data_IF_436827761115
#
_entry.id   IF_436827761115
#
_cell.length_a   1.000
_cell.length_b   1.000
_cell.length_c   1.000
_cell.angle_alpha   90.00
_cell.angle_beta   90.00
_cell.angle_gamma   90.00
#
_symmetry.space_group_name_H-M   'P 1'
#
loop_
_entity.id
_entity.type
_entity.pdbx_description
1 polymer ?
#
# COMPACT_ATOMS: atom_id res chain seq x y z
N UNK A 1 43.71 34.97 40.73
CA UNK A 1 42.85 33.85 41.00
C UNK A 1 41.82 34.00 40.18
N UNK A 2 41.12 33.52 39.32
CA UNK A 2 39.80 34.11 38.54
C UNK A 2 38.48 33.19 39.56
N UNK A 3 37.63 33.71 39.48
CA UNK A 3 36.48 33.38 39.70
C UNK A 3 35.36 34.22 39.21
N UNK A 4 35.02 33.40 38.31
CA UNK A 4 33.45 34.01 37.08
C UNK A 4 31.84 34.53 37.75
N UNK A 5 31.72 34.81 36.81
CA UNK A 5 30.34 35.33 36.47
C UNK A 5 29.74 33.77 36.54
N UNK A 6 28.65 33.72 36.97
CA UNK A 6 27.18 33.13 36.88
C UNK A 6 26.37 34.37 36.03
N UNK A 7 26.15 34.50 35.25
CA UNK A 7 24.89 35.01 34.38
C UNK A 7 23.97 34.11 33.73
N UNK A 8 22.62 34.27 34.62
CA UNK A 8 21.74 33.12 34.64
C UNK A 8 20.94 33.33 33.20
N UNK A 9 20.99 32.29 32.70
CA UNK A 9 21.09 32.07 31.03
C UNK A 9 19.15 31.42 30.97
N UNK A 10 18.47 32.70 31.01
CA UNK A 10 17.33 32.05 30.60
C UNK A 10 16.80 30.91 29.68
N UNK A 11 15.76 30.03 29.57
CA UNK A 11 15.81 29.31 28.86
C UNK A 11 14.62 29.47 28.23
N UNK A 12 15.25 29.49 26.73
CA UNK A 12 14.03 29.82 25.61
C UNK A 12 13.55 28.47 25.18
N UNK A 13 11.99 28.42 25.74
CA UNK A 13 11.38 27.40 25.20
C UNK A 13 10.85 27.60 24.06
N UNK A 14 11.80 27.24 22.76
CA UNK A 14 11.42 27.70 21.23
C UNK A 14 10.78 25.76 21.02
N UNK A 15 9.88 26.34 20.35
CA UNK A 15 8.58 25.23 20.17
C UNK A 15 9.02 24.17 19.99
N UNK A 16 8.97 22.71 20.18
CA UNK A 16 9.05 21.42 19.71
C UNK A 16 7.79 21.10 19.46
N UNK A 17 7.34 22.04 18.05
CA UNK A 17 6.33 21.00 16.80
C UNK A 17 7.20 19.79 16.88
N UNK A 18 6.40 18.70 17.34
CA UNK A 18 6.91 17.10 17.35
C UNK A 18 6.01 17.36 15.90
N UNK A 19 7.03 16.84 14.90
CA UNK A 19 6.38 16.81 13.37
C UNK A 19 7.01 14.97 14.31
N UNK A 20 5.92 14.49 14.96
CA UNK A 20 6.27 13.23 14.49
C UNK A 20 5.93 12.52 12.98
N UNK A 21 7.11 12.98 12.38
CA UNK A 21 7.39 11.78 10.68
C UNK A 21 7.10 10.04 10.95
N UNK A 22 5.47 9.86 10.71
CA UNK A 22 5.09 8.70 11.14
C UNK A 22 6.09 8.09 9.78
N UNK A 23 6.28 6.89 10.62
CA UNK A 23 7.33 6.16 9.73
C UNK A 23 5.73 5.94 8.15
N UNK A 24 6.48 5.89 6.95
CA UNK A 24 6.02 5.99 5.91
C UNK A 24 5.41 4.43 5.90
N UNK A 25 4.55 3.63 6.77
CA UNK A 25 4.46 2.88 6.89
C UNK A 25 3.71 1.91 6.13
N UNK A 26 2.74 0.90 6.12
CA UNK A 26 1.59 0.85 5.00
C UNK A 26 0.97 1.39 4.37
N UNK A 27 1.39 2.53 4.51
CA UNK A 27 0.38 3.73 3.90
C UNK A 27 1.76 4.00 2.45
N UNK A 28 1.16 3.74 1.49
CA UNK A 28 2.00 3.65 -0.36
C UNK A 28 1.63 5.52 -0.02
N UNK A 29 0.79 6.24 0.20
CA UNK A 29 0.39 7.71 -0.07
C UNK A 29 0.33 8.53 1.68
N UNK A 30 0.79 9.48 2.15
CA UNK A 30 1.02 9.75 3.47
C UNK A 30 -0.70 10.10 3.50
N UNK A 31 -1.37 10.40 4.64
CA UNK A 31 -2.37 10.83 5.35
C UNK A 31 -2.38 12.36 4.76
N UNK A 32 -1.44 13.26 4.96
CA UNK A 32 -1.83 14.53 4.65
C UNK A 32 -1.30 14.84 3.54
N UNK A 33 -0.71 14.00 2.50
CA UNK A 33 -0.46 14.03 1.15
C UNK A 33 -1.52 14.32 0.13
N UNK A 34 -1.76 15.55 -0.81
CA UNK A 34 -3.49 15.87 -1.13
C UNK A 34 -2.90 15.18 -2.96
N UNK A 35 -3.30 14.45 -2.82
CA UNK A 35 -3.81 13.66 -4.49
C UNK A 35 -4.26 14.42 -6.18
N UNK A 36 -2.86 14.85 -6.24
CA UNK A 36 -2.84 15.43 -7.43
C UNK A 36 -3.36 14.50 -8.63
N UNK A 37 -4.27 14.83 -9.63
CA UNK A 37 -4.31 14.43 -10.43
C UNK A 37 -3.12 14.75 -12.00
N UNK A 38 -2.63 13.41 -12.21
CA UNK A 38 -1.87 13.61 -13.37
C UNK A 38 -1.91 14.06 -14.80
N UNK A 39 -1.31 14.38 -15.43
CA UNK A 39 -1.81 14.71 -17.23
C UNK A 39 -1.77 13.53 -17.98
N UNK A 40 -2.31 13.62 -19.14
CA UNK A 40 -2.70 12.45 -20.36
C UNK A 40 -3.59 13.66 -20.88
N UNK A 41 -2.53 14.42 -22.30
CA UNK A 41 -2.83 15.05 -23.08
C UNK A 41 -3.68 15.80 -22.73
N UNK A 42 -3.54 16.76 -21.52
CA UNK A 42 -4.47 18.24 -21.78
C UNK A 42 -5.63 17.63 -21.11
N UNK A 43 -5.48 16.31 -20.28
CA UNK A 43 -6.93 15.66 -19.54
C UNK A 43 -6.25 15.25 -17.81
N UNK A 44 -7.13 15.00 -16.74
CA UNK A 44 -6.76 14.34 -16.10
C UNK A 44 -6.56 12.70 -16.13
N UNK A 45 -5.79 12.09 -15.76
CA UNK A 45 -4.96 10.91 -15.96
C UNK A 45 -6.27 10.08 -14.60
N UNK A 46 -7.40 9.71 -14.95
CA UNK A 46 -8.37 8.86 -14.44
C UNK A 46 -7.87 7.74 -13.41
N UNK A 47 -7.03 6.78 -14.57
CA UNK A 47 -6.53 5.80 -13.92
C UNK A 47 -6.01 6.17 -12.69
N UNK A 48 -4.62 6.74 -12.49
CA UNK A 48 -3.69 6.57 -11.43
C UNK A 48 -4.54 7.73 -10.24
N UNK A 49 -5.31 8.52 -10.81
CA UNK A 49 -6.24 9.36 -9.92
C UNK A 49 -6.89 8.35 -9.22
N UNK A 50 -7.80 7.66 -9.58
CA UNK A 50 -8.57 6.75 -8.98
C UNK A 50 -8.08 5.80 -8.23
N UNK A 51 -6.99 5.22 -8.90
CA UNK A 51 -5.49 4.14 -7.62
C UNK A 51 -5.23 4.85 -6.58
N UNK A 52 -4.65 5.94 -7.00
CA UNK A 52 -4.09 7.00 -5.82
C UNK A 52 -5.53 7.38 -4.35
N UNK A 53 -6.48 8.06 -4.83
CA UNK A 53 -7.77 8.11 -4.04
C UNK A 53 -8.04 6.58 -3.43
N UNK A 54 -8.28 5.38 -3.93
CA UNK A 54 -8.50 4.68 -3.13
C UNK A 54 -7.34 3.70 -2.64
N UNK A 55 -6.12 4.03 -2.80
CA UNK A 55 -4.70 3.56 -1.82
C UNK A 55 -4.95 4.33 -0.77
N UNK A 56 -5.22 6.17 -1.19
CA UNK A 56 -4.93 6.52 0.27
C UNK A 56 -5.91 6.62 0.90
N UNK A 57 -7.07 5.85 0.85
CA UNK A 57 -8.35 5.91 1.67
C UNK A 57 -7.66 4.39 2.54
N UNK A 58 -7.22 3.77 1.98
CA UNK A 58 -7.33 1.84 2.45
C UNK A 58 -8.22 1.45 2.11
N UNK A 59 -8.11 0.33 1.54
CA UNK A 59 -9.26 -0.84 1.52
C UNK A 59 -8.53 -1.83 1.92
N UNK A 60 -9.66 -2.92 2.92
CA UNK A 60 -9.49 -3.72 3.45
C UNK A 60 -8.63 -5.27 2.16
N UNK A 61 -7.55 -5.62 3.18
CA UNK A 61 -7.00 -7.01 2.27
C UNK A 61 -7.75 -7.96 2.81
N UNK A 62 -8.90 -8.20 1.95
CA UNK A 62 -9.53 -9.60 2.03
C UNK A 62 -9.48 -10.33 0.28
N UNK A 63 -10.03 -11.60 0.67
CA UNK A 63 -10.08 -12.33 -0.37
C UNK A 63 -10.82 -12.19 -1.30
N UNK A 64 -12.16 -11.47 -1.45
CA UNK A 64 -13.19 -10.72 -2.05
C UNK A 64 -13.10 -10.48 -3.66
N UNK A 65 -14.02 -11.33 -4.18
CA UNK A 65 -13.96 -10.42 -5.65
C UNK A 65 -13.70 -9.18 -6.06
N UNK A 66 -14.28 -8.35 -5.56
CA UNK A 66 -14.40 -6.75 -5.25
C UNK A 66 -12.79 -6.41 -4.81
N UNK A 67 -12.48 -7.00 -4.03
CA UNK A 67 -10.59 -6.21 -4.09
C UNK A 67 -9.95 -6.95 -4.91
N UNK A 68 -9.98 -8.16 -5.33
CA UNK A 68 -8.97 -8.53 -6.36
C UNK A 68 -9.29 -7.69 -7.86
N UNK A 69 -10.70 -7.37 -8.53
CA UNK A 69 -11.10 -6.38 -9.14
C UNK A 69 -10.57 -5.25 -9.36
N UNK A 70 -10.43 -4.86 -8.30
CA UNK A 70 -9.66 -3.12 -7.36
C UNK A 70 -8.35 -3.31 -7.93
N UNK A 71 -7.90 -4.35 -7.69
CA UNK A 71 -6.48 -4.81 -7.84
C UNK A 71 -6.08 -4.82 -8.85
N UNK A 72 -6.46 -5.64 -9.86
CA UNK A 72 -6.55 -5.57 -11.45
C UNK A 72 -6.36 -4.10 -12.21
N UNK A 73 -7.36 -3.12 -11.27
CA UNK A 73 -6.84 -1.60 -11.93
C UNK A 73 -6.03 -1.26 -11.79
N UNK A 74 -5.58 -1.00 -10.10
CA UNK A 74 -4.33 -0.65 -9.72
C UNK A 74 -2.37 -1.15 -10.59
N UNK A 75 -2.89 -2.39 -10.85
CA UNK A 75 -1.90 -3.14 -11.47
C UNK A 75 -1.92 -2.73 -13.08
N UNK A 76 -3.37 -2.35 -13.59
CA UNK A 76 -3.01 -1.74 -14.80
C UNK A 76 -2.58 -0.26 -14.64
N UNK A 77 -2.34 0.29 -13.84
CA UNK A 77 -1.85 2.05 -13.52
C UNK A 77 -0.46 1.53 -13.29
N UNK A 78 -0.16 0.17 -12.81
CA UNK A 78 1.40 0.21 -12.60
C UNK A 78 2.32 -0.20 -14.10
N UNK A 79 1.49 -1.08 -15.20
CA UNK A 79 1.70 -1.27 -15.92
C UNK A 79 2.18 0.02 -17.17
N UNK A 80 1.29 0.75 -16.58
CA UNK A 80 0.69 2.14 -17.54
C UNK A 80 1.76 3.37 -17.22
N UNK A 81 2.58 3.10 -15.98
CA UNK A 81 3.48 4.06 -15.50
C UNK A 81 4.72 3.82 -15.03
N UNK A 82 5.03 2.58 -14.79
CA UNK A 82 6.00 1.87 -13.98
C UNK A 82 6.18 2.19 -12.49
N UNK A 83 5.03 3.18 -11.90
CA UNK A 83 5.46 3.09 -10.37
C UNK A 83 5.02 2.34 -9.97
N UNK A 84 6.17 2.22 -8.71
CA UNK A 84 5.97 1.12 -7.90
C UNK A 84 5.15 1.23 -7.04
N UNK A 85 4.79 2.31 -5.94
CA UNK A 85 3.64 2.01 -5.31
C UNK A 85 2.74 1.34 -5.56
N UNK A 86 1.80 1.53 -6.96
CA UNK A 86 1.25 0.27 -7.52
C UNK A 86 1.32 -1.12 -6.99
N UNK A 87 2.21 -1.56 -7.76
CA UNK A 87 2.58 -3.37 -6.98
C UNK A 87 2.92 -3.20 -6.04
N UNK A 88 3.44 -2.50 -5.13
CA UNK A 88 4.18 -2.72 -3.75
C UNK A 88 2.80 -2.48 -2.80
N UNK A 89 1.80 -1.80 -3.33
CA UNK A 89 0.78 -1.69 -2.14
C UNK A 89 -0.30 -2.91 -2.64
N UNK A 90 -0.44 -3.60 -3.48
CA UNK A 90 -0.96 -4.82 -4.30
C UNK A 90 -0.75 -6.20 -3.75
N UNK A 91 0.94 -5.72 -3.87
CA UNK A 91 1.32 -7.49 -3.35
C UNK A 91 1.64 -7.09 -1.27
N UNK A 92 1.57 -6.00 -1.04
CA UNK A 92 1.20 -5.62 0.32
C UNK A 92 0.05 -6.31 0.86
N UNK A 93 -0.93 -6.03 0.22
CA UNK A 93 -2.09 -6.74 0.75
C UNK A 93 -2.65 -7.79 0.29
N UNK A 94 -1.83 -8.36 -1.11
CA UNK A 94 -1.49 -10.02 -1.13
C UNK A 94 -0.98 -10.85 -0.21
N UNK A 95 0.26 -10.40 0.26
CA UNK A 95 1.32 -10.68 1.58
C UNK A 95 0.22 -11.07 2.88
N UNK A 96 -0.62 -10.34 3.03
CA UNK A 96 -1.73 -10.02 4.54
C UNK A 96 -2.46 -11.64 4.42
N UNK A 97 -2.58 -11.82 3.03
CA UNK A 97 -3.97 -12.81 2.76
C UNK A 97 -3.38 -13.81 3.06
N UNK A 98 -1.63 -14.20 3.01
CA UNK A 98 -0.84 -15.51 3.43
C UNK A 98 -0.24 -15.25 4.84
N UNK A 99 -0.78 -14.29 5.85
CA UNK A 99 -0.23 -14.16 6.60
C UNK A 99 -0.93 -15.22 8.06
N UNK A 100 -0.76 -16.10 9.11
CA UNK A 100 1.42 -15.64 9.39
C UNK A 100 1.71 -17.00 8.44
N UNK A 101 1.03 -18.01 7.79
CA UNK A 101 1.24 -19.18 7.54
C UNK A 101 2.63 -19.48 6.32
N UNK A 102 2.18 -18.31 5.49
CA UNK A 102 3.56 -18.14 4.43
C UNK A 102 3.38 -19.33 3.27
N UNK A 103 2.78 -20.52 3.61
CA UNK A 103 3.06 -21.69 2.53
C UNK A 103 1.68 -21.65 1.31
N UNK A 104 0.75 -20.40 1.13
CA UNK A 104 0.00 -20.80 0.09
C UNK A 104 -1.34 -20.97 0.23
N UNK A 105 -1.26 -21.02 1.58
CA UNK A 105 -2.46 -21.53 2.56
C UNK A 105 -3.41 -19.59 2.59
N UNK A 106 -4.70 -19.95 2.22
CA UNK A 106 -4.98 -18.27 2.10
C UNK A 106 -6.29 -18.34 3.52
N UNK A 107 -5.90 -17.19 4.21
CA UNK A 107 -6.28 -16.91 5.47
C UNK A 107 -7.64 -16.73 5.42
N UNK A 108 -8.08 -17.05 6.06
CA UNK A 108 -9.84 -17.18 6.73
C UNK A 108 -10.61 -17.99 5.48
N UNK A 109 -9.64 -18.62 4.33
CA UNK A 109 -10.96 -18.83 3.04
C UNK A 109 -11.62 -19.97 4.04
N UNK A 110 -12.87 -19.80 3.76
CA UNK A 110 -14.23 -20.33 3.91
C UNK A 110 -14.33 -21.81 3.43
N UNK A 111 -13.71 -22.32 2.58
CA UNK A 111 -13.55 -23.36 1.31
C UNK A 111 -15.78 -23.21 0.55
N UNK A 112 -15.77 -22.14 0.26
CA UNK A 112 -17.03 -22.22 -0.33
C UNK A 112 -17.16 -22.96 -1.82
N UNK A 113 -17.98 -23.17 -2.45
CA UNK A 113 -18.22 -23.49 -3.70
C UNK A 113 -18.84 -22.19 -4.37
N UNK A 114 -18.27 -20.74 -3.93
CA UNK A 114 -18.63 -19.53 -5.13
C UNK A 114 -17.97 -19.42 -5.68
N UNK A 115 -17.81 -18.99 -7.16
CA UNK A 115 -16.81 -18.48 -8.12
C UNK A 115 -16.35 -17.03 -7.95
N UNK A 116 -16.94 -16.01 -6.51
CA UNK A 116 -16.85 -15.02 -6.34
C UNK A 116 -14.90 -15.39 -5.92
N UNK A 117 -14.95 -16.26 -4.78
CA UNK A 117 -13.88 -16.72 -4.11
C UNK A 117 -12.29 -17.66 -5.12
N UNK A 118 -12.80 -17.51 -6.38
CA UNK A 118 -11.59 -17.87 -7.47
C UNK A 118 -11.26 -16.71 -7.80
N UNK A 119 -11.78 -15.32 -7.55
CA UNK A 119 -11.29 -14.29 -8.67
C UNK A 119 -9.94 -13.88 -7.68
N UNK A 120 -9.86 -14.27 -6.60
CA UNK A 120 -8.56 -13.59 -6.30
C UNK A 120 -7.19 -14.33 -6.53
N UNK A 121 -7.61 -15.43 -7.24
CA UNK A 121 -6.74 -15.92 -7.54
C UNK A 121 -5.92 -15.41 -8.88
N UNK A 122 -6.63 -14.81 -9.21
CA UNK A 122 -5.86 -13.60 -10.27
C UNK A 122 -4.82 -12.78 -9.86
N UNK A 123 -5.38 -12.27 -8.58
CA UNK A 123 -4.17 -11.41 -8.30
C UNK A 123 -2.88 -11.85 -7.76
N UNK A 124 -3.06 -13.20 -7.18
CA UNK A 124 -2.01 -14.23 -7.22
C UNK A 124 -1.19 -14.18 -8.07
N UNK A 125 -1.87 -14.49 -9.06
CA UNK A 125 -1.00 -14.96 -10.22
C UNK A 125 -0.68 -13.72 -10.74
N UNK A 126 -0.86 -12.52 -10.40
CA UNK A 126 -0.24 -10.98 -11.24
C UNK A 126 0.91 -10.79 -10.15
N UNK A 127 0.89 -11.21 -8.88
CA UNK A 127 2.03 -11.02 -8.35
C UNK A 127 3.32 -12.24 -8.42
N UNK A 128 2.37 -13.31 -8.91
CA UNK A 128 4.07 -14.26 -9.10
C UNK A 128 4.85 -13.73 -10.39
N UNK A 129 3.45 -13.06 -11.82
CA UNK A 129 4.15 -12.79 -12.94
C UNK A 129 5.46 -11.79 -12.62
N UNK A 130 4.77 -10.61 -11.30
CA UNK A 130 6.20 -9.75 -11.01
C UNK A 130 7.02 -10.02 -10.30
N UNK A 131 6.93 -11.34 -9.64
CA UNK A 131 8.18 -11.83 -8.83
C UNK A 131 8.61 -12.67 -8.77
N UNK A 132 8.19 -13.75 -9.25
CA UNK A 132 8.89 -15.07 -9.64
C UNK A 132 8.57 -16.02 -7.83
N UNK A 133 7.83 -15.77 -7.06
CA UNK A 133 7.52 -15.86 -5.93
C UNK A 133 6.47 -17.31 -5.61
N UNK A 134 6.58 -18.51 -5.82
CA UNK A 134 6.12 -19.99 -6.41
C UNK A 134 5.17 -19.71 -5.11
N UNK A 135 5.09 -18.79 -3.85
CA UNK A 135 4.25 -19.23 -2.73
C UNK A 135 2.88 -18.43 -3.48
N UNK A 136 2.78 -17.52 -4.35
CA UNK A 136 1.51 -16.85 -4.85
C UNK A 136 0.96 -18.06 -5.60
N UNK A 137 1.78 -18.72 -6.55
CA UNK A 137 1.20 -19.32 -7.18
C UNK A 137 0.39 -21.20 -6.80
N UNK A 138 0.92 -21.28 -5.77
CA UNK A 138 0.23 -21.90 -5.12
C UNK A 138 -0.72 -21.57 -4.55
N UNK A 139 -1.15 -20.57 -3.78
CA UNK A 139 -2.33 -20.42 -3.70
C UNK A 139 -3.00 -19.81 -4.44
N UNK A 140 -2.58 -19.80 -5.82
CA UNK A 140 -3.27 -19.65 -6.87
C UNK A 140 -4.61 -20.70 -7.48
N UNK A 141 -4.01 -22.01 -6.99
CA UNK A 141 -4.09 -23.70 -7.29
C UNK A 141 -5.02 -24.30 -6.30
#
# INVERSE_FOLDING_TARGET
MKSTFVAAATAVFAGLASAVDLPTGWFSIAPDDEIQPGDLKGKPRYLTWMADSQIKHGVEPTHAYTISSFYSGVMLAYERTGDQKYLDYVKHATDIILYPEWDGTILLYNNSNSIDDIRFGHTFLDIYNKTGNEIYKTAAS
#
